data_IF_063009713690
#
_entry.id   IF_063009713690
#
_cell.length_a   1.000
_cell.length_b   1.000
_cell.length_c   1.000
_cell.angle_alpha   90.00
_cell.angle_beta   90.00
_cell.angle_gamma   90.00
#
_symmetry.space_group_name_H-M   'P 1'
#
loop_
_entity.id
_entity.type
_entity.pdbx_description
1 polymer ?
#
# COMPACT_ATOMS: atom_id res chain seq x y z
N UNK A 1 -15.83 38.16 -2.02
CA UNK A 1 -15.07 37.05 -1.26
C UNK A 1 -15.94 36.07 -1.57
N UNK A 2 -15.75 35.16 -2.69
CA UNK A 2 -16.20 33.69 -3.22
C UNK A 2 -16.25 33.09 -1.62
N UNK A 3 -17.45 32.44 -1.66
CA UNK A 3 -17.58 31.34 -0.42
C UNK A 3 -17.00 30.08 -0.83
N UNK A 4 -15.76 29.94 0.70
CA UNK A 4 -14.98 28.96 0.40
C UNK A 4 -15.82 27.64 0.79
N UNK A 5 -16.80 27.03 0.10
CA UNK A 5 -17.07 25.63 0.20
C UNK A 5 -16.36 24.62 0.96
N UNK A 6 -15.97 24.80 1.98
CA UNK A 6 -15.61 23.09 2.77
C UNK A 6 -16.43 22.32 2.40
N UNK A 7 -16.23 21.38 1.20
CA UNK A 7 -17.02 20.50 0.94
C UNK A 7 -17.24 19.25 1.94
N UNK A 8 -18.59 19.61 2.24
CA UNK A 8 -18.68 18.31 3.63
C UNK A 8 -18.76 17.29 2.88
N UNK A 9 -17.99 16.23 3.54
CA UNK A 9 -18.14 14.82 2.54
C UNK A 9 -19.11 14.38 3.43
N UNK A 10 -20.40 13.45 3.00
CA UNK A 10 -21.07 12.97 4.07
C UNK A 10 -20.77 11.54 4.37
N UNK A 11 -21.45 11.32 5.26
CA UNK A 11 -20.62 10.12 6.05
C UNK A 11 -21.36 8.80 5.61
N UNK A 12 -21.97 8.71 4.62
CA UNK A 12 -22.25 7.25 3.76
C UNK A 12 -20.81 7.19 3.00
N UNK A 13 -20.42 8.10 1.86
CA UNK A 13 -19.38 8.42 1.22
C UNK A 13 -18.39 7.58 1.88
N UNK A 14 -17.45 8.21 3.59
CA UNK A 14 -16.72 7.80 4.60
C UNK A 14 -16.75 6.37 4.59
N UNK A 15 -18.18 6.15 5.43
CA UNK A 15 -18.42 4.55 5.60
C UNK A 15 -17.52 3.43 3.85
N UNK A 16 -18.64 4.05 2.86
CA UNK A 16 -18.02 3.39 1.83
C UNK A 16 -16.36 2.94 1.65
N UNK A 17 -15.68 3.92 1.53
CA UNK A 17 -14.47 4.05 1.70
C UNK A 17 -13.60 3.04 2.49
N UNK A 18 -13.96 3.62 3.73
CA UNK A 18 -13.03 2.87 4.33
C UNK A 18 -13.62 1.38 4.30
N UNK A 19 -14.68 0.83 4.14
CA UNK A 19 -15.29 -1.38 3.35
C UNK A 19 -14.11 -1.05 2.38
N UNK A 20 -14.07 -0.22 1.20
CA UNK A 20 -12.98 -0.38 0.22
C UNK A 20 -11.82 -0.45 0.42
N UNK A 21 -11.19 -0.39 1.31
CA UNK A 21 -9.64 0.19 2.02
C UNK A 21 -9.63 -0.58 3.09
N UNK A 22 -10.58 -1.59 3.65
CA UNK A 22 -10.24 -2.47 4.69
C UNK A 22 -10.03 -3.98 3.53
N UNK A 23 -10.85 -3.83 2.34
CA UNK A 23 -11.21 -4.80 1.79
C UNK A 23 -10.02 -5.09 0.63
N UNK A 24 -9.40 -4.14 0.42
CA UNK A 24 -7.86 -3.90 -0.68
C UNK A 24 -6.94 -4.82 0.25
N UNK A 25 -6.79 -4.30 1.74
CA UNK A 25 -6.08 -4.89 2.50
C UNK A 25 -6.00 -6.53 3.09
N UNK A 26 -6.75 -6.91 2.86
CA UNK A 26 -7.34 -8.11 3.29
C UNK A 26 -6.87 -8.73 2.35
N UNK A 27 -7.26 -8.46 0.62
CA UNK A 27 -6.83 -9.24 -0.47
C UNK A 27 -5.23 -9.26 -0.53
N UNK A 28 -4.85 -7.81 -0.56
CA UNK A 28 -3.32 -7.44 -0.11
C UNK A 28 -2.92 -8.80 0.64
N UNK A 29 -2.96 -8.95 1.95
CA UNK A 29 -2.34 -9.84 3.05
C UNK A 29 -2.60 -10.96 2.63
N UNK A 30 -4.03 -11.40 2.26
CA UNK A 30 -4.03 -12.82 1.43
C UNK A 30 -3.49 -13.18 -0.10
N UNK A 31 -2.65 -12.06 -0.86
CA UNK A 31 -2.30 -12.05 -1.55
C UNK A 31 -0.61 -12.84 -0.98
N UNK A 32 -0.34 -11.68 -0.31
CA UNK A 32 1.46 -12.13 -0.44
C UNK A 32 1.37 -13.32 0.52
N UNK A 33 0.48 -13.43 1.92
CA UNK A 33 0.73 -15.15 2.60
C UNK A 33 0.24 -16.16 1.41
N UNK A 34 -0.22 -16.42 0.61
CA UNK A 34 -0.21 -17.35 -0.20
C UNK A 34 1.05 -17.71 -1.00
N UNK A 35 1.74 -16.28 -1.41
CA UNK A 35 3.14 -16.54 -1.89
C UNK A 35 4.13 -17.00 -0.99
N UNK A 36 3.59 -16.90 0.44
CA UNK A 36 5.18 -17.38 1.71
C UNK A 36 5.71 -16.04 1.65
N UNK A 37 4.96 -15.05 1.96
CA UNK A 37 5.55 -13.94 3.06
C UNK A 37 4.66 -13.96 4.28
N UNK A 38 5.92 -13.56 5.55
CA UNK A 38 5.07 -13.12 6.56
C UNK A 38 5.21 -11.56 6.68
N UNK A 39 3.72 -11.29 6.93
CA UNK A 39 3.33 -10.21 6.83
C UNK A 39 3.55 -9.35 8.48
N UNK A 40 3.27 -7.66 8.53
CA UNK A 40 3.96 -7.31 9.76
C UNK A 40 3.59 -5.91 9.25
N UNK A 41 2.85 -5.10 10.17
CA UNK A 41 2.54 -3.49 9.99
C UNK A 41 3.50 -2.74 9.62
N UNK A 42 3.49 -2.22 8.71
CA UNK A 42 4.36 -0.84 7.63
C UNK A 42 4.68 0.50 8.31
N UNK A 43 3.98 0.74 9.20
CA UNK A 43 3.47 2.19 9.84
C UNK A 43 5.13 3.00 10.14
N UNK A 44 5.91 1.87 11.10
CA UNK A 44 7.46 2.45 11.42
C UNK A 44 8.10 3.21 9.93
N UNK A 45 7.70 2.56 8.94
CA UNK A 45 8.32 3.03 7.29
C UNK A 45 7.42 3.93 6.81
N UNK A 46 6.42 4.23 7.44
CA UNK A 46 5.65 4.75 6.20
C UNK A 46 4.76 4.15 5.27
N UNK A 47 4.23 2.88 5.66
CA UNK A 47 3.44 1.66 4.34
C UNK A 47 2.82 0.86 5.14
N UNK A 48 2.16 0.43 4.39
CA UNK A 48 1.04 -0.71 4.83
C UNK A 48 1.48 -1.69 5.28
N UNK A 49 2.29 -2.38 4.88
CA UNK A 49 2.96 -3.69 5.40
C UNK A 49 3.91 -4.05 4.86
N UNK A 50 4.90 -4.81 6.15
CA UNK A 50 6.34 -5.20 5.82
C UNK A 50 6.34 -7.02 5.50
N UNK A 51 6.93 -6.95 4.45
CA UNK A 51 6.70 -8.81 3.94
C UNK A 51 7.86 -8.91 4.57
N UNK A 52 8.24 -10.11 4.75
CA UNK A 52 9.55 -10.99 5.32
C UNK A 52 9.54 -12.34 4.47
N UNK A 53 10.91 -12.70 4.05
CA UNK A 53 11.01 -13.94 3.46
C UNK A 53 10.82 -15.26 4.22
N UNK A 54 11.11 -15.03 5.59
CA UNK A 54 10.94 -16.20 6.76
C UNK A 54 10.60 -15.18 7.69
N UNK A 55 10.45 -15.56 9.01
CA UNK A 55 9.82 -15.23 10.27
C UNK A 55 10.38 -13.92 10.64
N UNK A 56 9.55 -12.86 11.02
CA UNK A 56 10.21 -11.63 11.62
C UNK A 56 11.43 -11.73 12.41
N UNK A 57 11.00 -12.48 13.20
CA UNK A 57 12.10 -12.37 14.24
C UNK A 57 13.62 -13.31 14.03
N UNK A 58 13.94 -13.83 12.60
CA UNK A 58 14.96 -14.43 12.10
C UNK A 58 15.21 -13.40 10.89
N UNK A 59 14.83 -12.54 10.72
CA UNK A 59 14.97 -11.60 9.05
C UNK A 59 14.55 -10.23 9.04
N UNK A 60 15.48 -9.78 8.35
CA UNK A 60 14.79 -8.23 7.87
C UNK A 60 13.51 -8.30 6.79
N UNK A 61 12.42 -7.48 7.24
CA UNK A 61 11.62 -7.07 6.64
C UNK A 61 12.18 -6.84 5.05
N UNK A 62 11.88 -7.62 3.20
CA UNK A 62 12.82 -7.19 2.54
C UNK A 62 11.80 -5.90 1.37
N UNK A 63 10.33 -5.74 1.63
CA UNK A 63 9.70 -4.98 0.94
C UNK A 63 8.94 -4.10 2.32
N UNK A 64 8.76 -3.18 1.29
CA UNK A 64 7.68 -2.01 2.66
C UNK A 64 6.45 -1.77 1.45
N UNK A 65 5.41 -2.17 1.77
CA UNK A 65 4.54 -2.43 0.75
C UNK A 65 3.36 -0.78 1.04
N UNK A 66 2.93 -0.47 0.19
CA UNK A 66 1.53 0.88 -0.45
C UNK A 66 0.90 0.33 -1.00
N UNK A 67 -0.25 0.51 -0.61
CA UNK A 67 -1.66 -0.34 -0.75
C UNK A 67 -2.35 1.05 -1.51
N UNK A 68 -3.43 0.82 -2.36
CA UNK A 68 -4.26 1.60 -3.17
C UNK A 68 -3.83 2.59 -3.86
N UNK A 69 -4.76 3.32 -4.78
CA UNK A 69 -4.16 4.54 -6.20
C UNK A 69 -4.47 5.93 -5.29
N UNK A 70 -4.36 6.34 -3.77
CA UNK A 70 -4.31 7.87 -3.74
C UNK A 70 -3.06 8.39 -3.28
N UNK A 71 -1.92 7.66 -3.37
CA UNK A 71 -0.66 8.39 -3.19
C UNK A 71 -0.29 9.42 -4.49
N UNK A 72 0.39 10.71 -4.06
CA UNK A 72 0.41 11.45 -5.17
C UNK A 72 2.21 10.93 -5.20
N UNK A 73 2.87 11.77 -6.28
CA UNK A 73 4.44 11.27 -6.98
C UNK A 73 5.17 11.41 -5.26
N UNK A 74 4.85 12.49 -4.75
CA UNK A 74 5.86 13.32 -3.46
C UNK A 74 5.93 12.09 -2.53
N UNK A 75 4.51 10.92 -2.48
CA UNK A 75 4.29 10.14 -1.26
C UNK A 75 5.24 9.01 -2.08
N UNK A 76 5.27 8.60 -3.30
CA UNK A 76 5.66 7.47 -3.63
C UNK A 76 7.36 7.55 -3.58
N UNK A 77 7.89 8.64 -3.89
CA UNK A 77 9.07 9.66 -3.35
C UNK A 77 10.03 9.32 -2.51
N UNK A 78 8.92 9.91 -0.93
CA UNK A 78 8.82 9.73 0.42
C UNK A 78 9.44 8.45 0.57
N UNK A 79 8.25 7.81 0.51
CA UNK A 79 8.21 5.93 0.89
C UNK A 79 9.62 5.19 0.11
N UNK A 80 10.03 5.74 -1.29
CA UNK A 80 10.95 5.03 -1.67
C UNK A 80 12.11 5.56 -1.00
N UNK A 81 12.12 6.99 -0.78
CA UNK A 81 13.61 7.29 -0.07
C UNK A 81 13.89 6.54 1.10
N UNK A 82 12.69 6.70 2.40
CA UNK A 82 12.47 5.41 3.62
C UNK A 82 13.00 4.21 3.53
N UNK A 83 12.48 3.82 2.49
CA UNK A 83 12.42 2.40 2.12
C UNK A 83 14.00 1.95 1.68
N UNK A 84 14.23 3.07 1.02
CA UNK A 84 15.45 2.57 0.60
C UNK A 84 16.74 2.77 1.95
N UNK A 85 16.76 3.36 2.55
CA UNK A 85 17.72 3.70 3.65
C UNK A 85 17.39 2.81 4.84
N UNK A 86 16.33 1.91 4.21
CA UNK A 86 16.21 0.65 5.29
C UNK A 86 16.24 -0.59 4.96
N UNK A 87 17.30 -0.68 3.72
CA UNK A 87 17.47 -1.57 2.73
C UNK A 87 15.75 -2.38 2.06
N UNK A 88 14.92 -1.81 1.90
CA UNK A 88 13.50 -2.03 1.39
C UNK A 88 13.32 -1.94 0.17
N UNK A 89 12.57 -2.80 -0.43
CA UNK A 89 12.09 -2.49 -1.89
C UNK A 89 10.68 -2.05 -1.97
N UNK A 90 10.28 -0.86 -2.24
CA UNK A 90 8.68 -0.33 -1.99
C UNK A 90 8.23 -1.12 -3.43
N UNK A 91 7.59 -1.89 -2.84
CA UNK A 91 5.72 -2.29 -3.91
C UNK A 91 4.60 -1.41 -3.47
N UNK A 92 4.35 -0.77 -4.54
CA UNK A 92 2.78 0.32 -4.92
C UNK A 92 2.30 -1.45 -5.27
N UNK A 93 0.80 -1.26 -4.49
CA UNK A 93 0.12 -2.27 -4.57
C UNK A 93 -1.57 -1.62 -5.54
N UNK A 94 -2.20 -1.95 -6.71
CA UNK A 94 -3.02 -1.30 -7.26
C UNK A 94 -4.21 -2.34 -7.08
N UNK A 95 -5.59 -2.04 -6.66
CA UNK A 95 -6.33 -2.97 -6.84
C UNK A 95 -7.41 -2.49 -8.08
N UNK A 96 -7.59 -3.30 -8.90
CA UNK A 96 -8.11 -2.77 -10.32
C UNK A 96 -9.54 -3.23 -10.37
N UNK A 97 -11.12 -3.50 -10.52
CA UNK A 97 -12.18 -3.68 -10.81
C UNK A 97 -11.81 -3.67 -12.92
N UNK A 98 -11.50 -5.05 -12.67
CA UNK A 98 -11.71 -4.73 -14.36
C UNK A 98 -13.17 -5.80 -14.81
N UNK A 99 -13.47 -6.28 -14.00
CA UNK A 99 -15.06 -6.88 -14.22
C UNK A 99 -15.84 -7.15 -12.53
N UNK A 100 -16.79 -7.06 -12.58
CA UNK A 100 -17.82 -6.73 -11.78
C UNK A 100 -17.46 -7.58 -10.72
N UNK A 101 -16.88 -9.13 -11.18
CA UNK A 101 -16.71 -10.14 -9.93
C UNK A 101 -15.56 -10.01 -9.87
N UNK A 102 -13.96 -9.59 -10.53
CA UNK A 102 -12.87 -9.94 -10.69
C UNK A 102 -12.40 -8.79 -10.36
N UNK A 103 -11.48 -8.72 -8.97
CA UNK A 103 -10.41 -7.64 -8.35
C UNK A 103 -9.32 -8.20 -8.94
N UNK A 104 -8.37 -7.65 -9.99
CA UNK A 104 -6.90 -8.14 -10.26
C UNK A 104 -6.40 -7.31 -9.47
N UNK A 105 -5.27 -7.72 -8.48
CA UNK A 105 -3.76 -7.17 -7.73
C UNK A 105 -3.03 -6.89 -8.81
N UNK A 106 -2.13 -5.56 -9.05
CA UNK A 106 -1.24 -5.56 -9.61
C UNK A 106 -0.66 -4.83 -9.08
N UNK A 107 1.21 -5.54 -9.26
CA UNK A 107 1.97 -4.98 -7.66
C UNK A 107 3.21 -4.76 -8.58
N UNK A 108 3.51 -3.23 -8.67
CA UNK A 108 4.35 -2.60 -8.92
C UNK A 108 5.74 -2.85 -8.12
N UNK A 109 7.10 -2.79 -8.53
CA UNK A 109 8.16 -2.75 -8.00
C UNK A 109 8.89 -1.20 -7.65
N UNK A 110 8.89 -0.50 -7.00
CA UNK A 110 9.06 0.90 -7.14
C UNK A 110 11.08 0.94 -7.06
N UNK A 111 11.41 1.06 -7.87
CA UNK A 111 13.20 1.25 -7.62
C UNK A 111 13.94 2.66 -7.93
N UNK A 112 14.88 2.77 -7.33
CA UNK A 112 15.73 3.60 -7.82
C UNK A 112 16.48 3.27 -8.94
N UNK A 113 16.23 4.54 -9.89
CA UNK A 113 16.81 4.27 -11.37
C UNK A 113 18.19 4.54 -11.41
N UNK A 114 19.23 3.82 -11.30
CA UNK A 114 20.96 4.04 -11.20
C UNK A 114 21.11 5.05 -12.11
N UNK A 115 21.68 6.33 -12.06
CA UNK A 115 22.32 7.05 -13.23
C UNK A 115 23.48 6.74 -13.22
#
# INVERSE_FOLDING_TARGET
MPDDGLAESTPAKLTSLTFELERHYKLTESYFTRLGYYITSGNLFGGDFLLYRATPDTCHAKYLVLVDNSYCWRDLISAARVANQNNKELLLVLHQSLLKDRENLIVYSINRALD
#
